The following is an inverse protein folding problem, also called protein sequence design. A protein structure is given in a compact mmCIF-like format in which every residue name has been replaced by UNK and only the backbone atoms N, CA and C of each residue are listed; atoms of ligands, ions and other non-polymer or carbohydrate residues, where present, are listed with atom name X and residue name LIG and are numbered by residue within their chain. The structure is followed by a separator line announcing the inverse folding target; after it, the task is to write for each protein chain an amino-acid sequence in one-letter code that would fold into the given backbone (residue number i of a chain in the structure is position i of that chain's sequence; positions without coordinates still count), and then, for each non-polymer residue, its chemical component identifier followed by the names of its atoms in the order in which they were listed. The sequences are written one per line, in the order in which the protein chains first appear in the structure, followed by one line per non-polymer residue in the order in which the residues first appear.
data_IF_775711117457
#
_entry.id   IF_775711117457
#
_cell.length_a   1.000
_cell.length_b   1.000
_cell.length_c   1.000
_cell.angle_alpha   90.00
_cell.angle_beta   90.00
_cell.angle_gamma   90.00
#
_symmetry.space_group_name_H-M   'P 1'
#
loop_
_entity.id
_entity.type
_entity.pdbx_description
1 polymer ?
#
# COMPACT_ATOMS: atom_id res chain seq x y z
N UNK A 1 5.30 3.11 -10.38
CA UNK A 1 6.56 2.97 -9.80
C UNK A 1 6.26 3.81 -8.24
N UNK A 2 6.37 3.34 -6.97
CA UNK A 2 6.01 3.94 -5.76
C UNK A 2 6.49 5.18 -5.57
N UNK A 3 7.99 5.17 -5.17
CA UNK A 3 8.99 5.50 -4.63
C UNK A 3 9.30 7.01 -5.62
N UNK A 4 8.90 6.74 -7.21
CA UNK A 4 9.59 7.78 -8.07
C UNK A 4 9.12 9.54 -7.66
N UNK A 5 9.98 10.04 -6.67
CA UNK A 5 9.56 11.43 -5.76
C UNK A 5 10.40 12.34 -7.53
N UNK A 6 11.81 11.87 -7.93
CA UNK A 6 12.12 12.74 -8.93
C UNK A 6 11.58 12.82 -10.19
N UNK A 7 10.76 12.13 -10.54
CA UNK A 7 9.75 12.39 -11.84
C UNK A 7 8.21 12.82 -11.62
N UNK A 8 7.50 12.17 -10.09
CA UNK A 8 6.43 12.21 -9.63
C UNK A 8 6.45 13.05 -8.10
N UNK A 9 6.72 13.91 -7.97
CA UNK A 9 6.73 15.05 -6.48
C UNK A 9 5.44 14.37 -5.60
N UNK A 10 4.27 13.95 -6.45
CA UNK A 10 3.51 13.41 -5.81
C UNK A 10 2.89 12.05 -5.72
N UNK A 11 4.24 11.17 -5.97
CA UNK A 11 4.24 9.66 -5.92
C UNK A 11 3.71 8.99 -4.43
N UNK A 12 3.06 7.92 -4.67
CA UNK A 12 2.10 7.18 -3.67
C UNK A 12 2.98 7.44 -2.11
N UNK A 13 3.87 6.58 -2.38
CA UNK A 13 5.41 6.91 -1.07
C UNK A 13 4.76 8.36 -0.38
N UNK A 14 5.67 9.29 -1.50
CA UNK A 14 5.12 10.61 -0.57
C UNK A 14 3.96 11.05 -0.44
N UNK A 15 3.12 10.60 -1.12
CA UNK A 15 1.27 11.39 -0.80
C UNK A 15 1.24 10.63 0.27
N UNK A 16 1.83 9.25 0.79
CA UNK A 16 1.19 8.66 2.15
C UNK A 16 1.91 9.22 3.06
N UNK A 17 3.27 9.76 3.32
CA UNK A 17 3.91 10.24 4.40
C UNK A 17 3.81 11.08 4.46
N UNK A 18 3.47 12.19 3.72
CA UNK A 18 3.39 13.46 3.67
C UNK A 18 1.60 14.45 4.15
N UNK A 19 0.74 13.28 4.42
CA UNK A 19 -0.33 13.38 5.08
C UNK A 19 -0.64 13.80 6.62
N UNK A 20 -0.86 15.06 7.22
CA UNK A 20 -1.13 15.33 8.12
C UNK A 20 -2.20 14.56 8.76
N UNK A 21 -1.85 14.33 10.23
CA UNK A 21 -2.81 13.64 10.99
C UNK A 21 -3.40 12.36 10.32
N UNK A 22 -1.81 11.65 9.61
CA UNK A 22 -2.53 9.87 9.37
C UNK A 22 -1.49 9.52 8.36
N UNK A 23 -1.81 8.34 7.52
CA UNK A 23 -1.12 8.05 6.50
C UNK A 23 -0.33 7.06 6.82
N UNK A 24 0.94 6.75 6.67
CA UNK A 24 1.90 6.09 6.70
C UNK A 24 3.49 6.96 7.24
N UNK A 25 4.21 6.36 8.30
CA UNK A 25 5.31 6.69 8.90
C UNK A 25 6.61 5.86 7.89
N UNK A 26 6.57 5.31 7.35
CA UNK A 26 7.90 4.61 5.93
C UNK A 26 7.45 4.48 5.06
N UNK A 27 7.89 4.43 3.75
CA UNK A 27 7.15 3.71 2.66
C UNK A 27 8.35 3.03 1.59
N UNK A 28 8.55 1.74 1.30
CA UNK A 28 9.41 1.04 1.08
C UNK A 28 8.81 0.59 -0.72
N UNK A 29 9.31 1.09 -1.35
CA UNK A 29 9.10 0.93 -3.25
C UNK A 29 10.18 0.86 -4.25
N UNK A 30 10.07 0.64 -5.20
CA UNK A 30 10.38 0.90 -6.41
C UNK A 30 10.32 2.45 -6.62
N UNK A 31 11.70 3.30 -6.79
CA UNK A 31 11.83 4.53 -7.34
C UNK A 31 11.65 4.63 -9.00
N UNK A 32 11.42 3.60 -9.37
CA UNK A 32 11.22 3.11 -11.28
C UNK A 32 10.28 2.47 -11.24
N UNK A 33 10.44 1.59 -12.32
CA UNK A 33 9.60 0.13 -12.43
C UNK A 33 9.96 -0.69 -11.57
N UNK A 34 9.55 -1.11 -10.84
CA UNK A 34 9.51 -2.23 -9.76
C UNK A 34 9.50 -3.84 -11.03
N UNK A 35 10.41 -4.62 -10.87
CA UNK A 35 10.18 -5.93 -11.83
C UNK A 35 9.57 -7.18 -10.74
N UNK A 36 8.67 -7.62 -11.17
CA UNK A 36 8.07 -8.58 -11.01
C UNK A 36 8.53 -10.27 -11.26
N UNK A 37 9.08 -11.46 -10.65
CA UNK A 37 8.18 -12.66 -11.43
C UNK A 37 7.39 -13.04 -11.38
N UNK A 38 7.20 -14.46 -11.98
CA UNK A 38 5.58 -14.52 -12.41
C UNK A 38 5.03 -15.59 -12.13
N UNK A 39 3.72 -15.89 -11.58
CA UNK A 39 3.57 -17.11 -10.96
C UNK A 39 3.79 -17.88 -9.78
N UNK A 40 3.87 -18.82 -9.41
CA UNK A 40 5.13 -19.41 -7.93
C UNK A 40 6.17 -18.94 -7.44
N UNK A 41 6.79 -17.91 -8.58
CA UNK A 41 7.92 -17.39 -8.33
C UNK A 41 8.23 -16.08 -7.81
N UNK A 42 6.99 -15.58 -7.87
CA UNK A 42 6.76 -14.06 -6.97
C UNK A 42 7.79 -13.45 -6.41
N UNK A 43 7.76 -14.59 -4.90
CA UNK A 43 8.56 -14.26 -3.89
C UNK A 43 9.99 -14.48 -4.38
N UNK A 44 10.59 -15.10 -4.85
CA UNK A 44 11.81 -15.65 -4.96
C UNK A 44 12.67 -15.33 -5.58
N UNK A 45 12.34 -13.77 -6.10
CA UNK A 45 13.50 -12.83 -6.90
C UNK A 45 13.02 -11.51 -7.21
N UNK A 46 13.72 -10.14 -7.43
CA UNK A 46 13.55 -9.19 -7.66
C UNK A 46 12.67 -8.19 -6.81
N UNK A 47 11.69 -7.43 -7.04
CA UNK A 47 10.70 -7.21 -6.37
C UNK A 47 9.98 -8.07 -5.21
N UNK A 48 9.43 -8.71 -5.53
CA UNK A 48 9.00 -9.67 -4.84
C UNK A 48 9.71 -10.61 -3.26
N UNK A 49 10.74 -10.86 -3.76
CA UNK A 49 11.89 -10.87 -3.39
C UNK A 49 12.11 -9.88 -1.72
N UNK A 50 12.25 -8.37 -2.34
CA UNK A 50 12.75 -7.56 -1.83
C UNK A 50 11.21 -7.21 -0.13
N UNK A 51 9.97 -7.19 -0.94
CA UNK A 51 8.66 -6.76 -0.21
C UNK A 51 8.37 -8.15 0.75
N UNK A 52 8.86 -9.43 0.50
CA UNK A 52 9.07 -10.21 1.88
C UNK A 52 10.22 -10.02 2.69
N UNK A 53 11.39 -9.93 2.13
CA UNK A 53 12.60 -10.03 2.78
C UNK A 53 12.38 -8.67 3.51
N UNK A 54 11.68 -7.21 4.21
CA UNK A 54 11.61 -6.59 4.21
C UNK A 54 11.02 -7.02 5.58
N UNK A 55 9.75 -7.25 5.53
CA UNK A 55 8.88 -7.97 6.62
C UNK A 55 9.87 -9.04 7.33
N UNK A 56 10.57 -9.52 7.09
CA UNK A 56 11.74 -10.97 7.77
C UNK A 56 12.71 -10.09 8.22
N UNK A 57 13.31 -8.96 7.62
CA UNK A 57 14.42 -8.18 8.64
C UNK A 57 13.71 -7.44 9.97
N UNK A 58 12.38 -6.52 9.31
CA UNK A 58 12.10 -6.23 10.75
C UNK A 58 11.61 -6.85 11.78
N UNK A 59 12.23 -8.32 11.52
CA UNK A 59 11.60 -9.25 12.68
C UNK A 59 13.06 -9.37 13.74
N UNK A 60 14.33 -8.57 12.49
CA UNK A 60 15.49 -9.23 13.03
C UNK A 60 15.92 -7.75 13.61
N UNK A 61 15.74 -6.65 12.93
CA UNK A 61 15.98 -5.25 13.17
C UNK A 61 15.05 -4.14 13.21
N UNK A 62 14.89 -3.23 14.01
CA UNK A 62 13.61 -2.65 14.25
C UNK A 62 14.47 -0.94 13.53
N UNK A 63 15.14 -0.67 13.24
CA UNK A 63 16.06 0.16 12.68
C UNK A 63 15.46 0.43 11.23
N UNK A 64 14.69 0.95 10.45
CA UNK A 64 14.22 1.16 9.58
C UNK A 64 15.64 1.25 8.20
N UNK A 65 16.22 2.00 8.56
CA UNK A 65 17.25 2.29 7.54
C UNK A 65 18.23 1.06 7.76
N UNK A 66 18.64 0.16 8.46
CA UNK A 66 19.40 -0.49 8.96
C UNK A 66 18.66 -2.10 8.21
N UNK A 67 17.21 -2.04 8.19
CA UNK A 67 16.60 -3.32 7.53
C UNK A 67 16.51 -2.50 6.03
N UNK A 68 16.30 -1.52 5.72
CA UNK A 68 17.02 -1.15 4.25
C UNK A 68 17.95 -2.10 3.87
N UNK A 69 19.32 -1.53 4.32
CA UNK A 69 20.55 -1.55 4.05
C UNK A 69 20.66 -3.23 3.65
N UNK A 70 20.61 -3.92 5.10
CA UNK A 70 20.10 -5.42 4.92
C UNK A 70 19.65 -5.89 4.28
N UNK A 71 18.13 -5.86 3.63
CA UNK A 71 17.47 -6.36 2.21
C UNK A 71 18.36 -6.05 1.19
N UNK A 72 19.45 -5.04 0.85
CA UNK A 72 19.63 -5.62 -0.36
C UNK A 72 20.90 -5.50 -0.54
N UNK A 73 21.63 -5.51 0.78
CA UNK A 73 23.51 -6.96 0.79
C UNK A 73 22.73 -8.06 0.59
N UNK A 74 21.15 -8.30 1.39
CA UNK A 74 21.25 -9.74 1.22
C UNK A 74 20.48 -10.46 -0.03
N UNK A 75 20.01 -9.47 -0.94
CA UNK A 75 19.99 -9.48 -2.36
C UNK A 75 21.14 -10.35 -3.15
N UNK A 76 22.26 -9.08 -2.76
CA UNK A 76 22.78 -8.92 -3.51
C UNK A 76 23.69 -10.40 -3.12
N UNK A 77 23.93 -10.75 -1.93
CA UNK A 77 24.55 -12.13 -1.40
C UNK A 77 23.91 -13.18 -2.03
N UNK A 78 22.75 -13.24 -1.99
CA UNK A 78 22.22 -14.43 -2.10
C UNK A 78 21.92 -14.44 -4.34
N UNK A 79 21.83 -13.70 -4.47
CA UNK A 79 22.17 -13.61 -6.32
C UNK A 79 23.28 -13.33 -6.47
N UNK A 80 24.27 -13.18 -6.15
CA UNK A 80 25.83 -12.58 -6.40
C UNK A 80 26.05 -13.55 -8.21
N UNK A 81 26.09 -14.31 -7.83
CA UNK A 81 26.71 -15.82 -8.83
C UNK A 81 26.00 -15.49 -10.22
N UNK A 82 24.56 -15.13 -10.12
CA UNK A 82 23.66 -14.82 -11.31
C UNK A 82 22.86 -13.93 -11.31
N UNK A 83 23.50 -12.62 -10.90
CA UNK A 83 23.40 -11.54 -11.40
C UNK A 83 22.81 -10.99 -12.46
N UNK A 84 21.82 -10.33 -12.75
CA UNK A 84 21.24 -10.19 -14.14
C UNK A 84 21.20 -8.61 -13.80
N UNK A 85 20.44 -8.33 -15.51
CA UNK A 85 20.14 -6.59 -15.27
C UNK A 85 19.31 -6.35 -14.42
N UNK A 86 18.05 -7.23 -14.25
CA UNK A 86 17.12 -6.87 -13.73
C UNK A 86 17.64 -6.66 -12.30
N UNK A 87 18.56 -7.75 -11.37
CA UNK A 87 19.27 -7.37 -9.94
C UNK A 87 19.60 -6.44 -9.82
N UNK A 88 20.36 -5.87 -10.92
CA UNK A 88 20.65 -4.32 -10.36
C UNK A 88 20.00 -3.31 -10.68
N UNK A 89 18.98 -3.36 -11.61
CA UNK A 89 17.80 -2.35 -11.23
C UNK A 89 17.04 -2.55 -10.07
N UNK A 90 16.31 -3.57 -9.39
CA UNK A 90 16.04 -3.66 -8.63
C UNK A 90 16.70 -2.94 -7.33
N UNK A 91 17.46 -3.78 -7.24
CA UNK A 91 18.75 -3.14 -5.87
C UNK A 91 18.92 -1.14 -6.07
N UNK A 92 19.11 -1.09 -7.20
CA UNK A 92 19.22 0.71 -7.59
C UNK A 92 18.43 1.47 -7.11
N UNK A 93 16.66 0.46 -7.60
CA UNK A 93 15.65 1.45 -7.21
C UNK A 93 14.68 1.03 -6.22
N UNK A 94 15.04 0.16 -5.11
CA UNK A 94 14.33 -0.53 -4.07
C UNK A 94 14.89 1.09 -3.34
N UNK A 95 13.61 1.65 -2.90
CA UNK A 95 14.12 2.86 -2.26
C UNK A 95 13.04 2.90 -0.69
N UNK A 96 13.28 3.42 0.26
CA UNK A 96 13.12 3.97 1.98
C UNK A 96 12.21 4.78 1.58
N UNK A 97 10.92 5.65 1.81
CA UNK A 97 10.73 7.29 2.46
C UNK A 97 10.61 6.46 3.71
N UNK A 98 11.40 8.13 4.65
CA UNK A 98 11.14 7.95 6.01
C UNK A 98 12.53 8.47 6.82
N UNK A 99 12.00 8.38 8.18
CA UNK A 99 13.42 8.64 9.10
C UNK A 99 13.94 7.27 9.07
N UNK A 100 15.42 7.40 8.52
CA UNK A 100 15.98 5.91 8.54
C UNK A 100 16.79 5.59 9.98
N UNK A 101 16.60 6.73 10.88
CA UNK A 101 16.98 6.68 12.24
C UNK A 101 15.87 5.93 13.28
N UNK A 102 14.49 5.95 12.37
CA UNK A 102 13.45 5.66 13.23
C UNK A 102 13.25 3.52 13.61
N UNK A 103 13.24 3.59 14.84
CA UNK A 103 12.73 2.54 15.42
C UNK A 103 11.94 1.95 15.53
N UNK A 104 11.21 1.16 14.60
CA UNK A 104 10.02 0.39 15.18
C UNK A 104 9.59 -0.61 16.27
N UNK A 105 9.09 -0.29 16.98
CA UNK A 105 8.78 -1.61 18.12
C UNK A 105 7.26 -2.42 18.25
N UNK A 106 7.70 -3.21 18.39
CA UNK A 106 6.37 -4.43 17.70
C UNK A 106 5.20 -3.75 19.67
N UNK A 107 4.04 -3.81 18.73
CA UNK A 107 2.98 -2.97 20.08
C UNK A 107 1.58 -4.03 19.50
N UNK A 108 1.05 -3.69 20.97
CA UNK A 108 -0.11 -4.78 20.89
C UNK A 108 -1.06 -4.59 19.74
N UNK A 109 -1.68 -5.57 18.63
CA UNK A 109 -2.63 -5.06 17.66
C UNK A 109 -3.26 -4.00 17.67
N UNK A 110 -3.30 -3.10 16.78
CA UNK A 110 -3.94 -2.37 16.38
C UNK A 110 -5.43 -2.56 17.01
N UNK A 111 -6.27 -1.82 17.90
CA UNK A 111 -8.24 -1.77 17.82
C UNK A 111 -8.84 -1.20 16.22
N UNK A 112 -8.78 -2.55 16.10
CA UNK A 112 -9.22 -2.38 14.88
C UNK A 112 -10.70 -1.45 14.68
N UNK A 113 -10.91 0.25 14.42
CA UNK A 113 -12.01 0.52 14.80
C UNK A 113 -12.66 0.16 12.99
N UNK A 114 -13.73 -0.13 13.04
CA UNK A 114 -14.48 -0.78 12.00
C UNK A 114 -14.68 0.68 11.06
N UNK A 115 -14.36 0.90 9.26
CA UNK A 115 -14.93 1.92 8.87
C UNK A 115 -16.39 1.85 9.24
N UNK A 116 -16.41 3.44 9.51
CA UNK A 116 -18.09 3.82 9.23
C UNK A 116 -18.08 3.78 7.74
N UNK A 117 -18.98 2.46 7.54
CA UNK A 117 -19.24 1.91 5.88
C UNK A 117 -20.61 3.23 5.67
N UNK A 118 -21.23 3.25 7.10
CA UNK A 118 -22.35 4.10 6.72
C UNK A 118 -22.20 5.51 6.35
N UNK A 119 -21.18 6.31 6.55
CA UNK A 119 -21.24 7.62 6.31
C UNK A 119 -20.19 7.68 5.18
N UNK A 120 -19.63 6.53 4.65
CA UNK A 120 -19.22 6.11 3.25
C UNK A 120 -20.37 5.91 2.05
N UNK A 121 -21.20 5.09 2.55
CA UNK A 121 -22.01 4.70 1.51
C UNK A 121 -23.08 5.65 1.16
N UNK A 122 -23.29 6.62 2.47
CA UNK A 122 -24.26 7.49 2.01
C UNK A 122 -23.80 9.11 1.31
N UNK A 123 -22.62 9.19 1.40
CA UNK A 123 -21.81 10.37 0.30
C UNK A 123 -21.79 9.53 -1.16
N UNK A 124 -21.20 7.78 -1.13
CA UNK A 124 -21.25 7.04 -2.24
C UNK A 124 -22.90 7.48 -2.88
N UNK A 125 -23.35 7.30 -2.00
CA UNK A 125 -25.24 7.06 -3.01
C UNK A 125 -25.40 8.29 -2.98
N UNK A 126 -25.17 9.48 -2.71
CA UNK A 126 -25.60 10.66 -2.48
C UNK A 126 -24.87 11.04 -4.40
N UNK A 127 -23.77 10.72 -4.14
CA UNK A 127 -23.09 10.93 -5.50
C UNK A 127 -23.27 9.97 -6.45
N UNK A 128 -23.61 8.88 -6.59
CA UNK A 128 -24.49 7.99 -7.50
C UNK A 128 -25.93 8.76 -7.82
N UNK A 129 -26.80 9.21 -6.90
CA UNK A 129 -27.78 9.93 -7.07
C UNK A 129 -27.69 11.36 -7.85
N UNK A 130 -26.15 11.69 -7.73
CA UNK A 130 -26.57 13.09 -8.39
C UNK A 130 -25.61 13.16 -9.88
N UNK A 131 -24.78 11.89 -10.30
CA UNK A 131 -24.84 11.44 -11.29
C UNK A 131 -25.59 10.70 -11.92
N UNK A 132 -26.48 9.61 -11.28
CA UNK A 132 -27.54 9.16 -12.31
C UNK A 132 -28.67 9.47 -12.02
N UNK A 133 -29.77 10.99 -12.06
CA UNK A 133 -30.54 11.51 -11.40
C UNK A 133 -32.02 9.77 -11.62
N UNK A 134 -32.18 9.19 -12.61
CA UNK A 134 -33.12 8.71 -12.78
C UNK A 134 -33.14 7.08 -11.80
N UNK A 135 -31.66 7.54 -11.27
CA UNK A 135 -31.76 6.00 -9.99
C UNK A 135 -32.44 6.65 -8.62
N UNK A 136 -32.35 7.61 -8.09
CA UNK A 136 -32.99 8.39 -7.18
C UNK A 136 -34.19 7.90 -7.45
N UNK A 137 -35.02 8.51 -8.37
CA UNK A 137 -36.41 8.15 -8.40
C UNK A 137 -37.07 6.41 -8.07
N UNK A 138 -36.42 5.24 -8.60
CA UNK A 138 -36.12 4.01 -8.80
C UNK A 138 -36.25 3.61 -6.90
N UNK A 139 -35.08 4.61 -6.28
CA UNK A 139 -34.60 4.22 -4.73
C UNK A 139 -36.00 4.67 -4.09
N UNK A 140 -36.01 6.13 -4.60
CA UNK A 140 -37.45 6.50 -3.76
C UNK A 140 -39.08 5.51 -3.64
N UNK A 141 -38.83 5.31 -5.23
CA UNK A 141 -40.23 4.21 -5.51
C UNK A 141 -40.37 3.27 -4.55
N UNK A 142 -38.99 2.80 -4.17
CA UNK A 142 -38.76 1.01 -3.27
C UNK A 142 -39.02 1.57 -1.93
N UNK A 143 -39.18 2.82 -1.17
CA UNK A 143 -38.98 3.27 0.09
C UNK A 143 -40.75 2.62 0.28
N UNK A 144 -41.35 3.87 -0.71
CA UNK A 144 -42.69 3.69 -0.38
C UNK A 144 -43.55 1.50 -0.60
N UNK A 145 -43.08 1.00 -1.32
CA UNK A 145 -43.38 -0.19 -1.42
C UNK A 145 -43.09 -0.67 -0.69
N UNK A 146 -42.43 -0.53 0.79
CA UNK A 146 -41.75 -1.40 1.81
C UNK A 146 -42.43 -0.45 2.59
N UNK A 147 -42.68 0.39 2.81
CA UNK A 147 -43.69 1.21 3.83
C UNK A 147 -45.31 0.32 4.33
N UNK A 148 -45.46 0.33 2.48
CA UNK A 148 -46.96 -0.29 2.10
C UNK A 148 -47.32 -1.77 2.22
N UNK A 149 -45.99 -2.63 2.37
CA UNK A 149 -46.43 -4.06 2.68
C UNK A 149 -46.69 -4.36 4.31
N UNK A 150 -46.31 -3.70 5.29
CA UNK A 150 -46.60 -3.22 6.74
C UNK A 150 -48.19 -2.88 7.51
N UNK A 151 -49.21 -2.48 6.20
CA UNK A 151 -49.87 -1.78 6.40
C UNK A 151 -51.05 -2.44 5.74
N UNK A 152 -51.58 -4.24 5.47
CA UNK A 152 -52.67 -5.15 5.95
C UNK A 152 -52.04 -6.00 6.39
#
# INVERSE_FOLDING_TARGET
SNNNYAAVPNCIGWKTLSKSNGGGIAAFGAAGIGYGSTGTHQTERVFGWMEVHVFEELYNNKILGQVWANCITDYYNTFELELVKTDYKTMLEFSMFGDPTLVIEDGEDPVSIPADISSFLLLFMESIIDCFPLLGQIFAIRQDKVQGRISV
#
